data_IF_728748996849
#
_entry.id   IF_728748996849
#
_cell.length_a   1.000
_cell.length_b   1.000
_cell.length_c   1.000
_cell.angle_alpha   90.00
_cell.angle_beta   90.00
_cell.angle_gamma   90.00
#
_symmetry.space_group_name_H-M   'P 1'
#
loop_
_entity.id
_entity.type
_entity.pdbx_description
1 polymer ?
#
# COMPACT_ATOMS: atom_id res chain seq x y z
N UNK A 1 32.57 14.51 3.24
CA UNK A 1 31.97 13.43 3.76
C UNK A 1 30.77 13.39 3.82
N UNK A 2 30.05 12.36 3.14
CA UNK A 2 28.72 11.59 2.85
C UNK A 2 28.83 10.73 1.72
N UNK A 3 29.25 9.49 2.30
CA UNK A 3 29.23 8.18 1.39
C UNK A 3 28.63 7.09 2.46
N UNK A 4 27.04 7.57 3.14
CA UNK A 4 26.60 6.70 3.78
C UNK A 4 24.97 6.31 3.53
N UNK A 5 24.51 7.37 2.13
CA UNK A 5 23.22 6.67 2.11
C UNK A 5 22.93 5.91 0.98
N UNK A 6 23.64 5.42 0.76
CA UNK A 6 23.52 4.49 -0.35
C UNK A 6 23.51 2.92 -0.08
N UNK A 7 24.09 2.36 0.91
CA UNK A 7 24.16 0.86 1.06
C UNK A 7 23.49 0.10 2.26
N UNK A 8 23.39 0.78 3.36
CA UNK A 8 22.92 0.11 4.65
C UNK A 8 21.22 1.43 5.04
N UNK A 9 20.24 -0.09 4.58
CA UNK A 9 18.99 0.96 5.11
C UNK A 9 17.88 0.59 5.14
N UNK A 10 17.49 -0.66 4.28
CA UNK A 10 16.64 -1.16 4.48
C UNK A 10 15.81 -1.78 5.59
N UNK A 11 14.74 -0.92 6.26
CA UNK A 11 14.47 -1.48 7.47
C UNK A 11 13.69 -2.87 7.58
N UNK A 12 13.74 -3.60 8.52
CA UNK A 12 13.29 -4.82 8.51
C UNK A 12 11.76 -4.71 8.08
N UNK A 13 11.10 -5.45 7.58
CA UNK A 13 9.75 -5.58 7.77
C UNK A 13 8.82 -5.21 9.06
N UNK A 14 9.56 -5.79 10.49
CA UNK A 14 8.87 -5.60 11.55
C UNK A 14 9.01 -4.18 11.75
N UNK A 15 10.34 -3.68 11.26
CA UNK A 15 10.37 -2.14 12.13
C UNK A 15 9.05 -1.46 10.93
N UNK A 16 9.56 -1.70 9.40
CA UNK A 16 8.32 -0.93 8.77
C UNK A 16 6.99 -0.83 9.22
N UNK A 17 6.29 -2.39 9.65
CA UNK A 17 4.88 -2.37 9.95
C UNK A 17 4.70 -1.53 11.92
N UNK A 18 6.12 -1.79 12.34
CA UNK A 18 5.62 -0.76 13.29
C UNK A 18 5.55 0.41 13.37
N UNK A 19 6.39 1.40 12.07
CA UNK A 19 6.27 2.84 11.71
C UNK A 19 4.68 2.62 10.68
N UNK A 20 4.31 1.94 10.24
CA UNK A 20 2.76 2.01 9.78
C UNK A 20 1.82 1.82 11.21
N UNK A 21 2.10 1.24 11.74
CA UNK A 21 1.26 0.77 13.20
C UNK A 21 0.86 2.40 13.44
N UNK A 22 2.76 2.95 13.94
CA UNK A 22 2.73 4.62 14.56
C UNK A 22 1.92 5.18 13.35
N UNK A 23 2.11 5.71 12.16
CA UNK A 23 1.18 6.25 11.04
C UNK A 23 -0.05 6.21 11.19
N UNK A 24 -0.91 5.07 11.05
CA UNK A 24 -2.21 4.67 11.25
C UNK A 24 -2.63 5.85 12.94
N UNK A 25 -1.97 5.60 14.07
CA UNK A 25 -2.35 5.49 15.00
C UNK A 25 -2.32 7.36 15.08
N UNK A 26 -1.20 7.80 14.61
CA UNK A 26 -1.47 9.57 14.46
C UNK A 26 -2.30 10.30 13.94
N UNK A 27 -2.86 9.08 12.59
CA UNK A 27 -4.24 9.59 11.49
C UNK A 27 -5.38 9.61 11.77
N UNK A 28 -5.34 8.51 13.17
CA UNK A 28 -6.95 8.05 13.47
C UNK A 28 -6.26 7.77 15.00
N UNK A 29 -6.42 8.88 16.32
CA UNK A 29 -5.92 8.61 17.27
C UNK A 29 -7.15 8.22 18.47
N UNK A 30 -8.44 8.80 17.90
CA UNK A 30 -9.48 8.23 18.88
C UNK A 30 -10.66 7.00 17.97
N UNK A 31 -9.99 6.22 17.16
CA UNK A 31 -10.74 5.47 16.13
C UNK A 31 -10.22 3.83 16.28
N UNK A 32 -10.62 3.77 17.53
CA UNK A 32 -10.07 2.37 18.17
C UNK A 32 -10.33 1.32 17.19
N UNK A 33 -11.81 1.19 16.82
CA UNK A 33 -12.25 -0.02 15.79
C UNK A 33 -12.03 0.52 14.15
N UNK A 34 -10.33 1.66 13.86
CA UNK A 34 -10.38 1.44 12.61
C UNK A 34 -9.08 0.42 12.39
N UNK A 35 -9.41 -0.46 11.44
CA UNK A 35 -8.77 -1.39 10.99
C UNK A 35 -8.12 -1.09 9.68
N UNK A 36 -7.37 -1.26 9.93
CA UNK A 36 -6.09 -1.16 8.85
C UNK A 36 -5.65 -2.46 8.20
N UNK A 37 -4.80 -2.48 6.78
CA UNK A 37 -3.73 -3.59 6.55
C UNK A 37 -3.19 -3.04 5.60
N UNK A 38 -1.55 -3.64 5.45
CA UNK A 38 -0.27 -3.36 4.44
C UNK A 38 -0.34 -4.65 3.67
N UNK A 39 0.01 -3.88 2.14
CA UNK A 39 0.51 -4.83 1.45
C UNK A 39 1.50 -3.82 1.21
N UNK A 40 2.36 -4.94 1.15
CA UNK A 40 4.23 -4.31 0.52
C UNK A 40 4.07 -4.70 -1.06
N UNK A 41 4.27 -4.14 -2.15
CA UNK A 41 4.30 -4.35 -3.27
C UNK A 41 5.81 -4.27 -3.61
N UNK A 42 6.90 -4.85 -2.73
CA UNK A 42 8.09 -4.73 -2.93
C UNK A 42 8.71 -5.83 -3.21
N UNK A 43 8.93 -6.81 -4.48
CA UNK A 43 8.81 -7.62 -5.26
C UNK A 43 9.53 -7.59 -6.73
N UNK A 44 9.98 -8.57 -7.60
CA UNK A 44 10.40 -8.73 -8.55
C UNK A 44 9.71 -7.95 -9.95
N UNK A 45 8.23 -8.23 -9.54
CA UNK A 45 7.30 -8.22 -10.75
C UNK A 45 6.22 -7.88 -10.19
N UNK A 46 5.02 -6.92 -10.58
CA UNK A 46 3.84 -7.00 -9.89
C UNK A 46 2.84 -7.16 -11.43
N UNK A 47 2.44 -7.93 -10.99
CA UNK A 47 0.90 -8.78 -11.77
C UNK A 47 -0.06 -8.61 -11.64
N UNK A 48 -0.75 -7.88 -12.45
CA UNK A 48 -2.09 -7.23 -12.30
C UNK A 48 -3.10 -8.57 -11.51
N UNK A 49 -3.23 -9.51 -11.71
CA UNK A 49 -3.76 -10.88 -11.16
C UNK A 49 -3.50 -11.12 -9.52
N UNK A 50 -2.14 -11.03 -9.22
CA UNK A 50 -1.49 -11.06 -8.03
C UNK A 50 -2.01 -9.89 -7.54
N UNK A 51 -1.83 -8.80 -7.75
CA UNK A 51 -2.84 -7.19 -7.23
C UNK A 51 -3.76 -7.16 -7.00
N UNK A 52 -5.12 -7.85 -7.77
CA UNK A 52 -6.10 -8.06 -7.80
C UNK A 52 -6.77 -8.96 -6.66
N UNK A 53 -5.94 -10.12 -6.68
CA UNK A 53 -6.07 -11.22 -5.37
C UNK A 53 -5.99 -10.66 -4.34
N UNK A 54 -4.68 -9.85 -4.11
CA UNK A 54 -4.25 -9.17 -3.18
C UNK A 54 -5.49 -8.04 -2.49
N UNK A 55 -5.81 -7.71 -3.17
CA UNK A 55 -6.97 -6.32 -2.98
C UNK A 55 -7.94 -6.94 -2.28
N UNK A 56 -8.13 -8.11 -3.27
CA UNK A 56 -10.16 -8.59 -2.84
C UNK A 56 -9.72 -9.47 -1.40
N UNK A 57 -8.41 -10.52 -1.37
CA UNK A 57 -8.64 -10.66 0.42
C UNK A 57 -8.31 -9.33 1.32
N UNK A 58 -8.07 -8.27 0.77
CA UNK A 58 -8.26 -7.29 1.58
C UNK A 58 -9.45 -7.03 1.70
N UNK A 59 -9.97 -6.27 0.98
CA UNK A 59 -11.64 -6.49 0.92
C UNK A 59 -12.38 -7.19 2.18
N UNK A 60 -12.47 -8.32 1.81
CA UNK A 60 -12.87 -9.65 2.39
C UNK A 60 -12.16 -9.36 4.03
N UNK A 61 -11.80 -9.16 4.55
CA UNK A 61 -10.64 -8.77 5.84
C UNK A 61 -11.49 -7.82 6.79
N UNK A 62 -12.30 -6.66 5.97
CA UNK A 62 -13.29 -6.02 6.63
C UNK A 62 -14.41 -6.25 6.27
N UNK A 63 -14.89 -7.49 5.98
CA UNK A 63 -16.41 -8.04 6.55
C UNK A 63 -17.48 -7.68 7.65
N UNK A 64 -16.34 -7.11 8.49
CA UNK A 64 -16.91 -6.61 10.04
C UNK A 64 -17.08 -5.42 10.38
N UNK A 65 -16.41 -4.64 9.66
CA UNK A 65 -15.91 -3.03 9.96
C UNK A 65 -16.32 -2.64 8.85
N UNK A 66 -16.94 -1.37 9.34
CA UNK A 66 -17.49 0.07 8.64
C UNK A 66 -16.70 0.71 7.74
N UNK A 67 -15.47 0.81 8.31
CA UNK A 67 -14.56 1.83 7.73
C UNK A 67 -12.57 0.83 8.33
N UNK A 68 -12.28 1.41 7.16
CA UNK A 68 -10.53 1.02 6.93
C UNK A 68 -9.49 1.68 6.40
N UNK A 69 -8.77 0.84 6.54
CA UNK A 69 -7.75 1.88 5.48
C UNK A 69 -6.80 0.42 4.71
N UNK A 70 -6.62 0.53 3.35
CA UNK A 70 -5.23 -0.61 2.53
C UNK A 70 -4.54 0.71 2.35
N UNK A 71 -3.01 0.20 2.91
CA UNK A 71 -2.14 0.80 3.18
C UNK A 71 -1.07 0.11 2.21
N UNK A 72 -0.54 0.72 0.91
CA UNK A 72 -0.09 0.42 0.38
C UNK A 72 1.56 0.89 0.09
N UNK A 73 2.86 -0.14 0.12
CA UNK A 73 3.86 0.49 0.01
C UNK A 73 4.46 -0.40 -1.59
N UNK A 74 5.82 0.36 -1.95
CA UNK A 74 7.09 -0.89 -2.89
C UNK A 74 6.83 -0.61 -4.57
N UNK A 75 5.42 0.14 -4.66
CA UNK A 75 4.96 0.11 -6.10
C UNK A 75 6.20 0.48 -6.73
N UNK A 76 6.31 1.92 -6.64
CA UNK A 76 7.89 2.55 -6.59
C UNK A 76 9.25 1.46 -7.10
N UNK A 77 9.43 1.10 -6.04
CA UNK A 77 10.45 0.78 -5.79
C UNK A 77 10.27 -0.41 -6.84
N UNK A 78 9.40 -1.50 -6.74
CA UNK A 78 9.28 -2.57 -8.10
C UNK A 78 9.47 -1.72 -9.30
N UNK A 79 8.59 -1.08 -9.79
CA UNK A 79 8.75 -0.42 -11.16
C UNK A 79 10.32 0.18 -11.22
N UNK A 80 10.39 0.72 -10.24
CA UNK A 80 12.41 1.10 -10.49
C UNK A 80 13.16 -0.02 -10.25
N UNK A 81 13.36 -0.89 -9.89
CA UNK A 81 13.96 -1.66 -9.89
C UNK A 81 15.29 -1.84 -11.03
N UNK A 82 16.42 -1.33 -10.17
CA UNK A 82 17.47 -1.51 -10.78
C UNK A 82 17.69 -0.22 -11.97
N UNK A 83 16.60 0.45 -12.25
CA UNK A 83 16.51 1.11 -13.37
C UNK A 83 15.24 2.70 -13.31
N UNK A 84 16.40 4.01 -13.58
CA UNK A 84 15.73 5.11 -13.91
C UNK A 84 14.63 5.46 -13.56
N UNK A 85 13.64 6.07 -12.46
CA UNK A 85 12.73 6.84 -12.83
C UNK A 85 12.16 7.55 -14.58
N UNK A 86 10.94 6.92 -15.20
CA UNK A 86 10.85 7.32 -16.61
C UNK A 86 9.68 7.90 -16.17
N UNK A 87 9.07 8.85 -17.74
CA UNK A 87 7.42 9.24 -17.75
C UNK A 87 6.72 7.97 -17.79
N UNK A 88 6.93 7.10 -18.38
CA UNK A 88 6.11 5.39 -18.71
C UNK A 88 6.40 5.21 -17.18
N UNK A 89 7.40 4.82 -16.43
CA UNK A 89 6.83 4.36 -15.11
C UNK A 89 5.77 5.00 -14.33
N UNK A 90 6.25 6.46 -14.59
CA UNK A 90 4.88 7.34 -13.65
C UNK A 90 3.76 7.12 -14.32
N UNK A 91 3.30 6.73 -15.24
CA UNK A 91 2.49 6.69 -16.24
C UNK A 91 1.59 5.16 -15.46
N UNK A 92 2.71 4.26 -15.84
CA UNK A 92 2.08 2.86 -15.12
C UNK A 92 2.04 2.87 -13.79
N UNK A 93 2.50 3.32 -12.74
CA UNK A 93 2.51 3.53 -11.36
C UNK A 93 1.08 4.46 -11.06
N UNK A 94 0.56 5.17 -12.18
CA UNK A 94 -0.92 5.67 -11.86
C UNK A 94 -1.86 5.06 -12.10
N UNK A 95 -1.43 4.52 -13.14
CA UNK A 95 -2.45 3.52 -13.74
C UNK A 95 -2.85 2.22 -12.86
N UNK A 96 -1.84 2.04 -12.07
CA UNK A 96 -1.84 0.83 -11.06
C UNK A 96 -2.40 1.31 -9.71
N UNK A 97 -2.32 2.62 -8.91
CA UNK A 97 -2.72 3.58 -7.78
C UNK A 97 -4.20 3.51 -8.25
N UNK A 98 -4.75 3.75 -9.47
CA UNK A 98 -6.48 4.01 -10.10
C UNK A 98 -7.23 2.61 -10.25
N UNK A 99 -6.26 1.71 -10.77
CA UNK A 99 -6.33 0.11 -10.73
C UNK A 99 -6.62 -0.40 -9.33
N UNK A 100 -6.02 0.12 -8.42
CA UNK A 100 -6.13 -0.61 -6.93
C UNK A 100 -7.64 0.56 -6.06
N UNK A 101 -8.00 1.77 -6.09
CA UNK A 101 -8.32 2.71 -6.28
C UNK A 101 -9.65 2.02 -6.27
N UNK A 102 -10.18 2.00 -7.66
CA UNK A 102 -10.91 1.10 -8.48
C UNK A 102 -11.46 0.11 -8.08
N UNK A 103 -10.75 -1.02 -7.67
CA UNK A 103 -11.00 -2.25 -7.30
C UNK A 103 -11.49 -2.08 -5.68
N UNK A 104 -10.40 -1.31 -5.15
CA UNK A 104 -11.52 -1.22 -3.58
C UNK A 104 -12.71 -0.59 -3.52
N UNK A 105 -13.51 0.35 -4.50
CA UNK A 105 -14.58 1.47 -4.30
C UNK A 105 -15.65 0.15 -4.98
N UNK A 106 -15.11 -0.68 -6.62
CA UNK A 106 -15.96 -1.32 -6.28
C UNK A 106 -16.62 -2.80 -5.53
N UNK A 107 -16.27 -3.27 -4.51
CA UNK A 107 -16.16 -4.53 -3.94
C UNK A 107 -16.54 -3.55 -2.36
N UNK A 108 -16.29 -2.42 -2.23
CA UNK A 108 -16.93 -2.02 -0.75
C UNK A 108 -18.50 -2.27 -0.74
N UNK A 109 -18.54 -2.63 0.10
CA UNK A 109 -20.44 -2.72 0.67
C UNK A 109 -20.71 -1.23 0.64
N UNK A 110 -22.13 -1.09 0.69
CA UNK A 110 -22.96 -0.11 0.66
C UNK A 110 -22.30 1.11 2.07
N UNK A 111 -22.38 2.03 2.28
CA UNK A 111 -21.89 2.60 3.26
C UNK A 111 -20.76 2.33 3.96
N UNK A 112 -19.36 1.74 3.14
CA UNK A 112 -18.14 1.35 3.71
C UNK A 112 -17.16 2.09 3.50
N UNK A 113 -16.95 2.77 4.35
CA UNK A 113 -15.62 3.74 4.58
C UNK A 113 -14.70 3.19 4.10
N UNK A 114 -14.01 2.96 2.34
CA UNK A 114 -12.57 2.17 3.18
C UNK A 114 -11.86 3.63 1.99
N UNK A 115 -10.41 3.37 2.46
CA UNK A 115 -9.71 4.87 2.26
C UNK A 115 -7.97 3.53 2.06
N UNK A 116 -7.26 3.84 0.67
CA UNK A 116 -6.24 3.39 0.25
C UNK A 116 -4.92 4.54 0.20
N UNK A 117 -4.06 4.50 0.97
CA UNK A 117 -2.95 5.03 1.29
C UNK A 117 -1.59 4.47 0.35
N UNK A 118 -1.05 5.34 -0.33
CA UNK A 118 0.51 4.95 -1.30
C UNK A 118 1.53 5.81 -0.90
N UNK A 119 2.34 4.85 -0.09
CA UNK A 119 4.08 5.26 0.11
C UNK A 119 5.05 4.37 -0.34
#
# INVERSE_FOLDING_TARGET
MRENDDLQGKMSNRSFEHCIEQVVRFHFPNDRNFHYTHWNARCHTIEPLWVHSSVLEFIQSFKTSMRGMILVSGIRETLSTGRRWTARKEKEYQELRSYIEDLVVRNARPDQDLSVLFF
#
